data_IF_871916466696
#
_entry.id   IF_871916466696
#
_cell.length_a   1.000
_cell.length_b   1.000
_cell.length_c   1.000
_cell.angle_alpha   90.00
_cell.angle_beta   90.00
_cell.angle_gamma   90.00
#
_symmetry.space_group_name_H-M   'P 1'
#
loop_
_entity.id
_entity.type
_entity.pdbx_description
1 polymer ?
#
# COMPACT_ATOMS: atom_id res chain seq x y z
N UNK A 1 -7.07 33.74 -7.32
CA UNK A 1 -6.60 33.73 -6.39
C UNK A 1 -6.25 32.07 -6.85
N UNK A 2 -4.84 31.26 -7.05
CA UNK A 2 -4.32 29.78 -7.50
C UNK A 2 -4.92 29.18 -5.81
N UNK A 3 -5.63 27.79 -6.12
CA UNK A 3 -6.45 27.29 -5.66
C UNK A 3 -4.80 26.43 -4.83
N UNK A 4 -5.19 26.02 -3.31
CA UNK A 4 -4.25 25.55 -2.69
C UNK A 4 -3.62 24.58 -3.60
N UNK A 5 -4.55 23.75 -3.93
CA UNK A 5 -4.48 22.56 -4.95
C UNK A 5 -3.21 23.05 -6.04
N UNK A 6 -3.15 23.98 -6.23
CA UNK A 6 -2.31 24.73 -8.14
C UNK A 6 -1.15 24.78 -7.11
N UNK A 7 -0.86 25.15 -6.44
CA UNK A 7 0.12 26.12 -5.42
C UNK A 7 1.33 24.50 -5.28
N UNK A 8 0.81 23.09 -5.26
CA UNK A 8 1.31 21.65 -5.06
C UNK A 8 1.93 21.95 -6.33
N UNK A 9 1.65 21.82 -7.63
CA UNK A 9 2.24 21.34 -8.52
C UNK A 9 3.87 22.57 -8.48
N UNK A 10 3.58 23.39 -8.18
CA UNK A 10 5.07 24.09 -8.35
C UNK A 10 6.24 23.40 -6.82
N UNK A 11 5.67 22.50 -6.12
CA UNK A 11 6.71 21.84 -5.31
C UNK A 11 6.86 20.75 -5.85
N UNK A 12 6.33 19.79 -6.74
CA UNK A 12 6.88 18.62 -7.47
C UNK A 12 7.03 19.62 -9.14
N UNK A 13 8.47 19.07 -9.96
CA UNK A 13 8.17 18.84 -11.30
C UNK A 13 7.65 17.61 -11.87
N UNK A 14 7.42 16.36 -11.23
CA UNK A 14 6.25 15.21 -11.82
C UNK A 14 5.41 15.54 -11.59
N UNK A 15 3.90 15.24 -12.35
CA UNK A 15 2.48 15.69 -11.94
C UNK A 15 2.13 14.62 -12.93
N UNK A 16 1.10 13.44 -12.32
CA UNK A 16 0.23 12.95 -13.29
C UNK A 16 -1.01 12.71 -12.44
N UNK A 17 -2.35 12.14 -13.14
CA UNK A 17 -3.39 11.38 -12.93
C UNK A 17 -3.95 9.95 -12.80
N UNK A 18 -4.39 9.78 -12.20
CA UNK A 18 -4.64 8.17 -12.22
C UNK A 18 -5.89 8.16 -11.62
N UNK A 19 -6.99 8.25 -12.61
CA UNK A 19 -8.79 8.10 -12.40
C UNK A 19 -8.93 9.21 -11.22
N UNK A 20 -8.18 10.73 -11.47
CA UNK A 20 -8.25 11.20 -10.28
C UNK A 20 -7.44 11.84 -9.43
N UNK A 21 -6.86 10.91 -8.60
CA UNK A 21 -5.60 10.36 -7.44
C UNK A 21 -4.69 11.32 -8.46
N UNK A 22 -3.59 11.94 -7.15
CA UNK A 22 -2.81 12.59 -7.78
C UNK A 22 -1.40 11.67 -7.53
N UNK A 23 -0.46 11.83 -8.24
CA UNK A 23 0.86 11.14 -8.38
C UNK A 23 1.42 12.55 -8.52
N UNK A 24 2.84 12.79 -7.14
CA UNK A 24 3.23 14.14 -7.88
C UNK A 24 4.95 13.49 -7.04
N UNK A 25 5.88 13.86 -7.94
CA UNK A 25 7.05 13.56 -7.96
C UNK A 25 8.44 14.69 -8.16
N UNK A 26 9.26 14.33 -7.25
CA UNK A 26 10.54 15.50 -7.13
C UNK A 26 11.18 15.63 -8.49
N UNK A 27 11.99 16.59 -8.71
CA UNK A 27 12.85 16.07 -10.49
C UNK A 27 13.85 15.13 -10.25
N UNK A 28 14.09 14.64 -8.87
CA UNK A 28 15.14 13.48 -8.68
C UNK A 28 14.74 12.06 -9.29
N UNK A 29 13.45 12.21 -9.18
CA UNK A 29 13.07 11.02 -9.27
C UNK A 29 13.16 10.13 -10.65
N UNK A 30 13.55 9.14 -11.64
CA UNK A 30 13.65 9.08 -12.57
C UNK A 30 12.33 8.73 -13.39
N UNK A 31 12.17 9.23 -14.75
CA UNK A 31 10.95 9.57 -15.14
C UNK A 31 10.09 8.00 -15.20
N UNK A 32 10.69 7.18 -15.89
CA UNK A 32 10.19 5.43 -15.74
C UNK A 32 9.68 5.34 -14.37
N UNK A 33 10.55 5.27 -13.81
CA UNK A 33 10.15 4.90 -12.35
C UNK A 33 8.77 5.43 -11.72
N UNK A 34 8.86 6.58 -12.21
CA UNK A 34 7.63 7.67 -11.88
C UNK A 34 6.12 7.14 -12.53
N UNK A 35 6.90 6.83 -13.73
CA UNK A 35 5.43 6.32 -14.99
C UNK A 35 4.72 4.82 -14.59
N UNK A 36 6.23 4.03 -13.54
CA UNK A 36 6.08 2.84 -13.21
C UNK A 36 5.35 2.96 -11.90
N UNK A 37 5.12 3.99 -10.92
CA UNK A 37 4.34 3.85 -9.95
C UNK A 37 2.74 4.24 -10.45
N UNK A 38 3.04 5.08 -11.12
CA UNK A 38 1.56 5.90 -11.91
C UNK A 38 0.45 4.43 -12.38
N UNK A 39 1.71 3.51 -13.53
CA UNK A 39 0.81 2.35 -13.89
C UNK A 39 0.11 1.09 -13.13
N UNK A 40 0.90 1.62 -11.87
CA UNK A 40 0.89 0.08 -10.59
C UNK A 40 -0.78 0.83 -9.96
N UNK A 41 -1.02 2.05 -9.76
CA UNK A 41 -1.91 2.96 -9.28
C UNK A 41 -2.88 2.64 -10.16
N UNK A 42 -2.74 2.60 -11.75
CA UNK A 42 -3.90 2.16 -12.20
C UNK A 42 -4.20 0.94 -12.64
N UNK A 43 -3.74 0.18 -12.80
CA UNK A 43 -4.00 -1.62 -12.78
C UNK A 43 -4.30 -2.38 -11.33
N UNK A 44 -4.19 -1.47 -10.41
CA UNK A 44 -4.91 -1.87 -8.77
C UNK A 44 -6.35 -1.34 -8.80
N UNK A 45 -6.31 -0.26 -9.72
CA UNK A 45 -8.05 0.52 -9.86
C UNK A 45 -8.91 -0.07 -10.72
N UNK A 46 -8.20 0.03 -11.49
CA UNK A 46 -8.65 -1.28 -13.15
C UNK A 46 -8.08 -2.20 -13.36
N UNK A 47 -8.38 -3.24 -12.61
CA UNK A 47 -7.39 -4.57 -12.59
C UNK A 47 -7.69 -5.37 -13.97
N UNK A 48 -9.07 -4.80 -14.40
CA UNK A 48 -9.25 -6.16 -15.77
C UNK A 48 -8.71 -5.35 -16.79
N UNK A 49 -7.80 -3.71 -16.77
CA UNK A 49 -7.15 -3.47 -18.16
C UNK A 49 -8.60 -2.52 -19.04
N UNK A 50 -9.90 -2.22 -18.78
CA UNK A 50 -10.76 -2.06 -19.70
C UNK A 50 -10.72 -0.37 -19.74
N UNK A 51 -9.99 0.35 -19.07
CA UNK A 51 -9.97 1.85 -18.98
C UNK A 51 -11.03 2.30 -18.09
N UNK A 52 -11.15 1.76 -17.04
CA UNK A 52 -12.28 2.18 -16.39
C UNK A 52 -11.98 1.54 -14.71
N UNK A 53 -12.12 2.38 -13.70
CA UNK A 53 -12.07 2.22 -12.42
C UNK A 53 -13.14 0.46 -12.41
N UNK A 54 -12.78 -0.25 -11.78
CA UNK A 54 -13.30 -1.14 -11.27
C UNK A 54 -14.21 -0.79 -10.30
N UNK A 55 -14.42 -0.13 -9.63
CA UNK A 55 -14.83 -0.13 -8.02
C UNK A 55 -15.14 1.37 -7.64
N UNK A 56 -15.69 2.02 -8.94
CA UNK A 56 -16.19 4.05 -8.60
C UNK A 56 -16.38 4.43 -7.27
N UNK A 57 -16.76 3.98 -6.30
CA UNK A 57 -17.01 4.05 -4.95
C UNK A 57 -15.54 4.17 -4.30
N UNK A 58 -14.56 3.50 -4.58
CA UNK A 58 -13.52 3.36 -4.01
C UNK A 58 -12.69 4.55 -4.34
N UNK A 59 -12.66 4.98 -5.85
CA UNK A 59 -12.12 5.87 -6.26
C UNK A 59 -12.51 7.42 -6.25
N UNK A 60 -14.04 7.22 -5.64
CA UNK A 60 -14.23 8.25 -5.30
C UNK A 60 -14.38 8.53 -4.15
N UNK A 61 -13.88 7.71 -2.74
CA UNK A 61 -13.15 7.78 -1.47
C UNK A 61 -12.24 8.35 -1.39
N UNK A 62 -11.41 7.85 -2.29
CA UNK A 62 -9.63 8.17 -2.06
C UNK A 62 -9.82 9.30 -2.67
N UNK A 63 -10.67 10.27 -3.60
CA UNK A 63 -10.47 11.69 -4.11
C UNK A 63 -11.36 12.41 -2.56
N UNK A 64 -12.11 11.90 -2.99
CA UNK A 64 -12.74 12.93 -1.67
C UNK A 64 -11.36 12.94 0.15
N UNK A 65 -11.06 11.62 0.61
CA UNK A 65 -9.63 11.91 1.43
C UNK A 65 -8.37 12.32 0.96
N UNK A 66 -8.05 13.07 0.01
CA UNK A 66 -7.07 13.50 -1.05
C UNK A 66 -6.31 12.65 -1.16
N UNK A 67 -6.38 11.47 -0.99
CA UNK A 67 -5.06 10.62 -1.12
C UNK A 67 -3.91 11.05 -2.71
N UNK A 68 -3.03 11.19 -2.22
CA UNK A 68 -1.95 11.36 -3.56
C UNK A 68 -0.61 10.40 -3.17
N UNK A 69 -0.03 9.76 -4.28
CA UNK A 69 1.19 9.11 -4.08
C UNK A 69 2.48 10.35 -4.48
N UNK A 70 3.32 10.61 -3.47
CA UNK A 70 4.69 10.81 -3.56
C UNK A 70 5.77 10.70 -3.88
N UNK A 71 6.48 11.04 -4.70
CA UNK A 71 7.29 9.99 -5.29
C UNK A 71 8.72 10.83 -4.53
N UNK A 72 9.52 10.85 -4.03
CA UNK A 72 10.86 11.14 -4.11
C UNK A 72 12.75 10.50 -4.29
N UNK A 73 13.72 11.02 -4.49
CA UNK A 73 14.41 10.08 -4.85
C UNK A 73 15.03 9.07 -3.49
N UNK A 74 15.10 9.63 -1.82
CA UNK A 74 15.20 9.05 -0.83
C UNK A 74 14.06 9.83 0.53
N UNK A 75 14.92 8.76 1.23
CA UNK A 75 13.99 9.39 2.48
C UNK A 75 14.84 10.53 2.78
N UNK A 76 16.03 10.92 2.67
CA UNK A 76 16.50 12.11 3.19
C UNK A 76 16.12 13.50 2.61
N UNK A 77 15.84 13.11 1.14
CA UNK A 77 14.99 14.13 0.48
C UNK A 77 13.39 14.59 1.12
N UNK A 78 12.82 13.81 1.07
CA UNK A 78 11.65 13.88 1.75
C UNK A 78 11.77 14.47 3.29
N UNK A 79 12.44 14.22 4.13
CA UNK A 79 12.73 14.93 4.96
C UNK A 79 13.09 16.38 5.30
N UNK A 80 14.27 16.81 4.17
CA UNK A 80 14.62 17.97 3.93
C UNK A 80 12.93 18.57 3.12
N UNK A 81 12.24 18.08 2.02
CA UNK A 81 11.31 18.80 1.59
C UNK A 81 10.27 19.07 2.85
N UNK A 82 9.74 18.39 4.06
CA UNK A 82 8.74 18.55 4.38
C UNK A 82 8.74 19.56 5.82
N UNK A 83 10.99 19.56 6.20
CA UNK A 83 11.10 20.53 6.82
C UNK A 83 10.58 22.25 6.01
N UNK A 84 10.78 22.19 4.87
CA UNK A 84 10.85 23.43 4.54
C UNK A 84 8.91 23.32 3.91
N UNK A 85 7.96 22.30 3.49
CA UNK A 85 6.83 22.28 2.79
C UNK A 85 5.64 21.85 3.38
N UNK A 86 6.06 21.28 4.73
CA UNK A 86 4.72 20.28 5.39
C UNK A 86 3.21 21.08 5.56
N UNK A 87 3.92 22.75 5.96
CA UNK A 87 2.66 23.07 5.92
C UNK A 87 1.71 23.38 4.98
N UNK A 88 2.35 23.73 3.69
CA UNK A 88 1.65 23.67 2.21
C UNK A 88 1.31 22.43 2.11
N UNK A 89 1.45 21.25 2.32
CA UNK A 89 0.89 19.78 2.17
C UNK A 89 -0.08 19.85 2.92
N UNK A 90 -0.59 20.39 4.45
CA UNK A 90 -1.28 20.25 5.42
C UNK A 90 -2.01 21.79 5.23
N UNK A 91 -2.16 22.52 4.59
CA UNK A 91 -3.36 23.48 3.74
C UNK A 91 -3.35 23.07 3.20
N UNK A 92 -3.44 22.11 2.37
CA UNK A 92 -4.21 21.27 0.94
C UNK A 92 -4.80 20.24 1.69
N UNK A 93 -4.31 19.97 2.72
CA UNK A 93 -5.01 18.66 3.23
C UNK A 93 -4.89 17.19 2.51
N UNK A 94 -3.32 17.26 2.13
CA UNK A 94 -3.10 15.93 1.44
C UNK A 94 -3.07 14.86 2.42
N UNK A 95 -3.04 13.88 2.17
CA UNK A 95 -3.40 12.89 2.51
C UNK A 95 -2.57 11.76 1.27
N UNK A 96 -0.66 12.23 1.96
CA UNK A 96 0.30 11.25 0.79
C UNK A 96 0.63 9.81 1.63
N UNK A 97 1.40 8.71 0.53
CA UNK A 97 1.82 8.20 0.62
C UNK A 97 2.95 8.35 -0.21
N UNK A 98 4.41 8.30 0.44
CA UNK A 98 5.46 8.16 -0.07
C UNK A 98 6.00 6.99 -0.51
N UNK A 99 7.12 7.17 -1.26
CA UNK A 99 7.94 6.05 -2.29
C UNK A 99 9.17 6.40 -2.54
N UNK A 100 10.20 5.82 -2.57
CA UNK A 100 11.47 6.06 -2.93
C UNK A 100 11.81 5.63 -4.30
N UNK A 101 13.13 6.50 -4.90
CA UNK A 101 12.95 6.00 -6.30
C UNK A 101 14.15 4.77 -6.49
N UNK A 102 14.42 4.52 -5.21
CA UNK A 102 15.54 3.35 -5.63
C UNK A 102 14.85 2.35 -5.16
N UNK A 103 13.58 2.44 -4.75
CA UNK A 103 12.84 1.00 -4.22
C UNK A 103 11.51 0.45 -5.48
N UNK A 104 11.47 1.55 -6.35
CA UNK A 104 10.84 1.31 -7.58
C UNK A 104 11.46 -0.17 -8.44
N UNK A 105 11.16 -1.04 -8.67
CA UNK A 105 12.04 -2.18 -9.02
C UNK A 105 11.04 -1.97 -10.73
N UNK A 106 11.75 -2.12 -12.29
CA UNK A 106 11.12 -1.94 -13.45
C UNK A 106 11.36 -3.55 -13.51
N UNK A 107 10.36 -4.11 -14.48
CA UNK A 107 10.68 -5.04 -15.33
C UNK A 107 11.97 -4.99 -16.16
N UNK A 108 12.59 -4.19 -16.26
CA UNK A 108 14.01 -4.22 -17.02
C UNK A 108 14.98 -4.72 -15.78
N UNK A 109 14.78 -4.63 -14.51
CA UNK A 109 16.05 -4.91 -13.39
C UNK A 109 15.76 -6.27 -13.36
N UNK A 110 16.94 -7.12 -13.25
CA UNK A 110 17.41 -8.31 -13.13
C UNK A 110 17.45 -8.68 -11.77
N UNK A 111 17.22 -7.69 -10.55
CA UNK A 111 18.00 -8.00 -9.56
C UNK A 111 16.47 -8.92 -8.79
N UNK A 112 16.53 -9.83 -7.66
CA UNK A 112 15.81 -10.27 -6.82
C UNK A 112 14.79 -9.24 -6.35
N UNK A 113 15.35 -8.02 -6.03
CA UNK A 113 14.42 -7.04 -5.34
C UNK A 113 13.30 -7.25 -5.36
N UNK A 114 12.04 -6.85 -4.40
CA UNK A 114 11.05 -6.58 -3.84
C UNK A 114 10.51 -5.50 -4.75
N UNK A 115 9.85 -5.06 -5.80
CA UNK A 115 9.06 -3.72 -6.02
C UNK A 115 8.40 -3.00 -4.69
N UNK A 116 8.99 -2.20 -4.31
CA UNK A 116 7.92 -1.68 -3.26
C UNK A 116 6.77 -0.61 -4.02
N UNK A 117 6.49 -0.61 -4.96
CA UNK A 117 5.73 0.15 -5.57
C UNK A 117 4.40 -0.64 -5.52
N UNK A 118 4.40 -1.95 -5.26
CA UNK A 118 3.10 -2.80 -5.07
C UNK A 118 3.07 -2.66 -3.67
N UNK A 119 3.63 -2.33 -2.40
CA UNK A 119 3.41 -2.29 -1.34
C UNK A 119 2.61 -0.52 -1.34
N UNK A 120 3.15 0.31 -1.35
CA UNK A 120 3.18 1.49 -1.22
C UNK A 120 2.22 2.50 -2.13
N UNK A 121 2.01 1.74 -2.92
CA UNK A 121 0.42 2.45 -3.88
C UNK A 121 -0.58 1.46 -3.14
N UNK A 122 -0.72 -0.07 -2.76
CA UNK A 122 -1.48 -0.30 -2.08
C UNK A 122 -2.01 0.18 -0.90
N UNK A 123 -1.13 0.28 -0.09
CA UNK A 123 -1.30 1.28 1.22
C UNK A 123 -1.96 2.56 1.35
N UNK A 124 -1.88 3.08 -0.17
CA UNK A 124 -2.27 4.18 -0.23
C UNK A 124 -4.01 4.27 -0.33
N UNK A 125 -4.41 2.56 -1.26
CA UNK A 125 -5.51 2.48 -1.33
C UNK A 125 -6.77 1.87 -0.61
N UNK A 126 -5.46 1.55 0.17
CA UNK A 126 -6.32 0.62 1.68
C UNK A 126 -6.75 2.01 2.54
N UNK A 127 -5.25 2.48 2.83
CA UNK A 127 -5.84 3.60 3.93
C UNK A 127 -7.09 4.36 3.89
N UNK A 128 -6.95 4.97 2.76
CA UNK A 128 -7.68 6.47 2.11
C UNK A 128 -8.79 5.88 0.99
N UNK A 129 -8.94 3.97 1.12
CA UNK A 129 -10.33 3.83 0.17
C UNK A 129 -10.74 2.70 1.34
N UNK A 130 -10.36 1.48 0.96
CA UNK A 130 -11.40 0.50 1.85
C UNK A 130 -11.48 0.66 2.92
N UNK A 131 -10.27 0.87 4.00
CA UNK A 131 -10.67 1.19 5.50
C UNK A 131 -11.63 2.32 5.52
N UNK A 132 -11.77 3.30 4.71
CA UNK A 132 -12.79 4.25 4.52
C UNK A 132 -13.91 4.16 4.02
N UNK A 133 -13.84 3.07 3.01
CA UNK A 133 -15.51 2.73 2.37
C UNK A 133 -15.97 1.46 2.94
N UNK A 134 -15.42 0.82 3.62
CA UNK A 134 -15.97 -0.39 4.28
C UNK A 134 -15.25 -1.42 5.38
N UNK A 135 -15.33 0.01 6.56
CA UNK A 135 -14.76 0.21 7.78
C UNK A 135 -15.21 -0.97 8.57
N UNK A 136 -16.55 -1.63 8.73
CA UNK A 136 -16.58 -2.97 8.99
C UNK A 136 -15.61 -4.24 8.53
N UNK A 137 -15.42 -4.18 7.40
CA UNK A 137 -14.04 -5.28 7.09
C UNK A 137 -13.32 -4.94 7.27
N UNK A 138 -12.55 -4.00 7.07
CA UNK A 138 -11.25 -2.75 6.24
C UNK A 138 -10.74 -2.31 7.54
N UNK A 139 -11.63 -1.84 8.21
CA UNK A 139 -11.31 -0.81 9.19
C UNK A 139 -9.66 -1.07 10.10
N UNK A 140 -9.48 0.05 10.48
CA UNK A 140 -7.98 -0.37 11.30
C UNK A 140 -8.43 -0.43 12.61
N UNK A 141 -8.96 -1.07 13.09
CA UNK A 141 -9.30 -1.18 14.46
C UNK A 141 -10.24 -2.80 14.88
N UNK A 142 -9.76 -3.32 16.21
CA UNK A 142 -10.02 -4.49 16.58
C UNK A 142 -11.19 -4.91 16.25
N UNK A 143 -12.51 -4.05 15.95
CA UNK A 143 -13.91 -4.82 15.86
C UNK A 143 -14.09 -4.81 14.42
N UNK A 144 -13.80 -4.42 13.59
CA UNK A 144 -13.44 -4.97 11.95
C UNK A 144 -13.02 -6.46 11.60
N UNK A 145 -13.24 -7.07 10.82
CA UNK A 145 -13.22 -8.40 10.49
C UNK A 145 -11.13 -8.43 9.89
N UNK A 146 -10.91 -7.54 9.79
CA UNK A 146 -9.25 -8.02 9.27
C UNK A 146 -8.77 -7.32 11.04
N UNK A 147 -8.96 -6.96 11.79
CA UNK A 147 -8.47 -6.68 12.75
C UNK A 147 -8.79 -7.87 13.82
N UNK A 148 -9.46 -8.57 13.84
CA UNK A 148 -9.71 -9.76 14.29
C UNK A 148 -8.98 -10.83 13.47
N UNK A 149 -9.45 -10.80 12.40
CA UNK A 149 -7.74 -12.15 11.79
C UNK A 149 -6.56 -11.40 12.17
N UNK A 150 -6.18 -10.27 11.88
CA UNK A 150 -4.92 -10.16 12.40
C UNK A 150 -4.51 -10.44 13.94
N UNK A 151 -5.27 -10.25 14.96
CA UNK A 151 -5.45 -10.43 16.41
C UNK A 151 -4.98 -12.56 16.18
N UNK A 152 -5.91 -12.91 15.68
CA UNK A 152 -5.26 -14.45 15.54
C UNK A 152 -4.08 -14.43 15.09
N UNK A 153 -3.74 -13.90 13.83
CA UNK A 153 -2.76 -14.48 13.47
C UNK A 153 -1.42 -14.04 13.80
N UNK A 154 -0.76 -13.55 15.04
CA UNK A 154 -0.45 -12.58 15.94
C UNK A 154 -0.53 -13.36 17.31
N UNK A 155 -0.99 -14.67 17.21
CA UNK A 155 -1.51 -15.27 18.81
C UNK A 155 -2.03 -14.71 19.79
N UNK A 156 -3.00 -13.53 19.55
CA UNK A 156 -3.17 -12.53 20.69
C UNK A 156 -3.50 -11.14 20.30
N UNK A 157 -4.07 -10.19 20.95
CA UNK A 157 -4.30 -8.91 21.26
C UNK A 157 -2.87 -8.27 21.71
N UNK A 158 -2.14 -7.23 21.21
CA UNK A 158 -0.98 -6.39 21.73
C UNK A 158 -1.18 -4.54 20.79
N UNK A 159 -1.54 -4.03 21.72
CA UNK A 159 -1.99 -2.67 20.94
C UNK A 159 -0.75 -2.21 20.84
N UNK A 160 0.56 -2.70 20.76
CA UNK A 160 2.15 -2.32 20.19
C UNK A 160 2.75 -3.69 20.07
N UNK A 161 3.78 -3.16 19.36
CA UNK A 161 4.73 -4.63 18.44
C UNK A 161 5.39 -5.10 20.17
N UNK A 162 5.00 -6.28 20.24
CA UNK A 162 5.44 -6.82 21.38
C UNK A 162 6.78 -6.86 21.50
N UNK A 163 7.79 -7.69 22.42
CA UNK A 163 9.46 -7.42 22.38
C UNK A 163 9.10 -9.61 21.65
N UNK A 164 8.03 -10.41 21.81
CA UNK A 164 7.86 -11.46 21.72
C UNK A 164 6.48 -12.16 21.38
N UNK A 165 6.25 -12.56 19.90
CA UNK A 165 4.92 -13.21 19.41
C UNK A 165 5.35 -14.79 20.41
N UNK A 166 3.89 -15.12 19.87
CA UNK A 166 3.72 -16.85 20.57
C UNK A 166 4.40 -17.38 19.60
N UNK A 167 4.97 -18.46 19.15
CA UNK A 167 5.63 -19.53 18.73
C UNK A 167 4.47 -20.04 17.13
N UNK A 168 3.65 -20.21 17.58
CA UNK A 168 2.23 -19.97 16.47
C UNK A 168 2.16 -19.27 15.74
N UNK A 169 2.23 -18.09 16.30
CA UNK A 169 1.86 -16.68 15.39
C UNK A 169 2.89 -16.98 13.94
N UNK A 170 1.86 -16.41 12.73
CA UNK A 170 1.97 -16.07 11.60
C UNK A 170 2.56 -14.94 10.73
N UNK A 171 2.03 -13.92 11.64
CA UNK A 171 2.24 -12.60 11.99
C UNK A 171 3.10 -12.30 13.04
N UNK A 172 4.24 -11.74 13.01
CA UNK A 172 5.14 -11.06 13.92
C UNK A 172 5.91 -9.72 13.36
N UNK A 173 5.08 -9.06 13.10
CA UNK A 173 5.98 -7.38 12.42
C UNK A 173 7.06 -6.94 13.97
N UNK A 174 7.75 -6.23 13.17
CA UNK A 174 9.42 -5.75 13.77
C UNK A 174 9.04 -4.83 13.93
N UNK A 175 8.42 -3.75 13.62
CA UNK A 175 8.53 -2.39 14.02
C UNK A 175 7.88 -1.90 15.08
N UNK A 176 8.43 -1.27 16.11
CA UNK A 176 7.98 -1.04 17.57
C UNK A 176 7.18 -0.09 17.83
N UNK A 177 7.32 1.29 16.30
CA UNK A 177 6.96 2.45 16.55
C UNK A 177 5.57 2.51 16.01
N UNK A 178 4.85 1.26 15.03
CA UNK A 178 3.79 0.41 14.40
C UNK A 178 3.10 0.33 15.95
N UNK A 179 1.50 0.71 16.03
CA UNK A 179 0.77 0.32 17.27
C UNK A 179 -0.34 -0.37 16.21
N UNK A 180 -1.49 -0.90 16.85
CA UNK A 180 -2.56 -1.99 16.61
C UNK A 180 -3.14 -1.44 15.07
N UNK A 181 -3.22 -0.16 14.62
CA UNK A 181 -3.97 0.42 13.20
C UNK A 181 -2.76 -0.30 12.27
N UNK A 182 -1.58 0.56 12.35
CA UNK A 182 -0.52 0.44 11.55
C UNK A 182 -0.55 -1.05 11.27
N UNK A 183 -0.15 -2.16 12.21
CA UNK A 183 -0.08 -3.21 11.98
C UNK A 183 -1.42 -4.21 11.47
N UNK A 184 -2.44 -3.38 11.07
CA UNK A 184 -3.68 -3.67 10.17
C UNK A 184 -3.43 -3.91 8.88
N UNK A 185 -3.02 -2.58 8.84
CA UNK A 185 -2.83 -2.09 7.39
C UNK A 185 -1.27 -3.12 6.54
N UNK A 186 -0.33 -3.11 7.39
CA UNK A 186 0.51 -4.11 7.20
C UNK A 186 -0.04 -5.22 6.36
N UNK A 187 -0.58 -6.11 7.85
CA UNK A 187 -1.44 -7.67 7.96
C UNK A 187 -2.34 -7.14 6.49
N UNK A 188 -3.01 -6.69 5.72
CA UNK A 188 -4.05 -6.60 4.97
C UNK A 188 -2.60 -6.68 3.87
N UNK A 189 -1.76 -5.37 3.39
CA UNK A 189 -1.09 -5.56 2.19
C UNK A 189 0.11 -7.13 2.37
N UNK A 190 0.46 -7.87 3.39
CA UNK A 190 0.79 -8.72 3.74
C UNK A 190 -0.05 -10.06 2.73
N UNK A 191 -1.15 -10.18 3.29
CA UNK A 191 -2.54 -11.13 3.10
C UNK A 191 -2.52 -10.83 0.93
N UNK A 192 -2.79 -9.72 1.00
CA UNK A 192 -3.42 -9.45 -0.62
C UNK A 192 -2.11 -9.18 -1.63
N UNK A 193 -0.68 -9.50 -1.11
CA UNK A 193 0.45 -9.57 -2.08
C UNK A 193 0.57 -10.68 -2.57
N UNK A 194 0.34 -11.79 -1.31
CA UNK A 194 0.77 -12.81 -0.97
C UNK A 194 -0.51 -13.79 -2.08
N UNK A 195 -1.69 -13.42 -2.08
CA UNK A 195 -3.11 -13.78 -2.89
C UNK A 195 -2.53 -13.66 -4.52
N UNK A 196 -1.99 -12.34 -4.88
CA UNK A 196 -1.60 -11.87 -5.82
C UNK A 196 -0.37 -12.52 -6.44
N UNK A 197 0.36 -13.22 -5.73
CA UNK A 197 1.95 -13.91 -5.90
C UNK A 197 2.88 -12.79 -5.83
N UNK A 198 2.88 -11.76 -5.27
CA UNK A 198 3.52 -10.91 -5.60
C UNK A 198 5.02 -11.17 -4.16
N UNK A 199 4.37 -12.20 -3.13
CA UNK A 199 5.46 -12.13 -2.04
C UNK A 199 6.00 -13.60 -2.45
N UNK A 200 6.34 -14.62 -3.85
CA UNK A 200 6.74 -15.96 -4.12
C UNK A 200 7.88 -15.65 -4.93
N UNK A 201 8.42 -14.56 -5.16
CA UNK A 201 9.34 -14.63 -6.07
C UNK A 201 10.95 -15.01 -5.29
N UNK A 202 11.84 -15.60 -5.90
CA UNK A 202 12.95 -15.90 -5.10
C UNK A 202 14.11 -15.56 -4.69
N UNK A 203 14.17 -16.03 -3.27
CA UNK A 203 14.89 -15.15 -1.92
C UNK A 203 13.27 -14.80 -1.29
N UNK A 204 12.60 -14.06 -1.71
CA UNK A 204 11.11 -13.63 -0.94
C UNK A 204 10.58 -13.97 0.16
N UNK A 205 11.00 -15.31 0.08
CA UNK A 205 10.27 -15.93 1.43
C UNK A 205 11.00 -16.29 2.39
N UNK A 206 12.55 -16.12 2.53
CA UNK A 206 14.13 -16.02 3.34
C UNK A 206 14.35 -14.26 3.62
N UNK A 207 14.08 -13.24 3.45
CA UNK A 207 13.78 -12.49 3.64
C UNK A 207 12.31 -11.65 4.61
N UNK A 208 11.27 -12.28 4.45
CA UNK A 208 10.36 -12.12 5.14
C UNK A 208 9.54 -13.24 6.20
N UNK A 209 10.06 -14.15 6.14
CA UNK A 209 9.27 -15.19 7.09
C UNK A 209 9.43 -14.82 9.02
N UNK A 210 10.74 -14.08 8.97
CA UNK A 210 10.40 -13.65 10.37
C UNK A 210 9.37 -12.51 10.70
N UNK A 211 8.62 -12.13 9.60
CA UNK A 211 7.42 -11.18 10.46
C UNK A 211 6.17 -11.84 9.72
N UNK A 212 6.26 -12.39 8.40
CA UNK A 212 5.11 -13.15 7.49
C UNK A 212 5.43 -14.29 6.91
N UNK A 213 4.64 -15.33 7.62
CA UNK A 213 5.05 -16.69 7.06
C UNK A 213 4.52 -17.38 5.69
N UNK A 214 3.11 -16.19 5.13
CA UNK A 214 2.10 -17.14 4.52
C UNK A 214 2.42 -16.27 2.79
N UNK A 215 3.39 -16.41 2.55
CA UNK A 215 4.03 -15.98 1.64
C UNK A 215 3.51 -16.05 -0.18
N UNK A 216 2.18 -16.80 -0.05
CA UNK A 216 1.17 -17.74 -1.30
C UNK A 216 0.24 -17.73 -0.62
N UNK A 217 -0.61 -18.03 -1.80
CA UNK A 217 -2.10 -18.52 -1.74
C UNK A 217 -2.29 -19.86 -0.96
N UNK A 218 -1.40 -20.53 -1.31
CA UNK A 218 -1.63 -22.01 -0.98
C UNK A 218 -1.32 -21.97 0.87
N UNK A 219 0.18 -21.08 1.22
CA UNK A 219 0.11 -21.28 2.51
C UNK A 219 -1.00 -19.97 3.41
N UNK A 220 -1.41 -19.11 3.06
CA UNK A 220 -2.80 -18.26 3.24
C UNK A 220 -3.92 -19.73 3.23
N UNK A 221 -4.54 -20.48 2.31
CA UNK A 221 -5.76 -21.32 2.52
C UNK A 221 -5.39 -22.23 3.65
N UNK A 222 -4.07 -22.74 3.79
CA UNK A 222 -3.66 -24.00 4.35
C UNK A 222 -3.42 -23.72 6.21
N UNK A 223 -3.37 -22.10 6.38
CA UNK A 223 -2.73 -22.04 8.07
C UNK A 223 -3.73 -20.39 8.35
N UNK A 224 -4.65 -19.92 7.25
CA UNK A 224 -5.58 -18.86 7.48
C UNK A 224 -7.07 -18.75 6.84
N UNK A 225 -7.69 -19.80 6.78
CA UNK A 225 -8.54 -20.04 5.64
C UNK A 225 -9.81 -19.08 5.72
N UNK A 226 -10.13 -18.26 6.49
CA UNK A 226 -10.89 -17.64 7.29
C UNK A 226 -10.48 -16.08 6.42
N UNK A 227 -8.87 -15.46 6.45
CA UNK A 227 -8.36 -14.63 5.41
C UNK A 227 -8.64 -15.32 4.43
N UNK A 228 -8.04 -16.63 3.76
CA UNK A 228 -8.15 -17.01 2.23
C UNK A 228 -9.62 -16.30 2.01
N UNK A 229 -10.67 -16.98 2.63
CA UNK A 229 -12.32 -16.64 2.04
C UNK A 229 -12.41 -15.30 1.98
N UNK A 230 -12.02 -14.27 2.86
CA UNK A 230 -12.07 -12.72 2.92
C UNK A 230 -11.60 -11.99 1.56
N UNK A 231 -9.98 -12.83 1.39
CA UNK A 231 -9.15 -12.23 0.20
C UNK A 231 -9.64 -12.29 -1.07
N UNK A 232 -10.46 -13.80 -1.06
CA UNK A 232 -11.08 -14.38 -2.34
C UNK A 232 -12.26 -13.66 -2.69
N UNK A 233 -13.23 -13.01 -1.62
CA UNK A 233 -14.20 -12.75 -2.28
C UNK A 233 -14.15 -11.67 -2.86
N UNK A 234 -15.07 -11.72 -4.04
CA UNK A 234 -15.09 -10.44 -5.09
C UNK A 234 -16.22 -9.53 -4.67
N UNK A 235 -16.91 -9.67 -3.47
CA UNK A 235 -17.39 -8.79 -2.84
C UNK A 235 -16.59 -7.39 -2.33
N UNK A 236 -15.81 -7.92 -1.89
CA UNK A 236 -14.82 -6.88 -1.26
C UNK A 236 -14.59 -5.95 -2.20
N UNK A 237 -13.94 -6.30 -3.84
CA UNK A 237 -13.77 -5.30 -4.72
C UNK A 237 -12.10 -5.30 -4.59
N UNK A 238 -11.46 -6.42 -4.17
CA UNK A 238 -9.87 -6.27 -3.79
C UNK A 238 -9.36 -6.98 -5.19
N UNK A 239 -8.22 -6.47 -5.47
CA UNK A 239 -7.29 -6.99 -6.89
C UNK A 239 -7.29 -8.16 -6.82
N UNK A 240 -7.43 -8.99 -8.44
CA UNK A 240 -7.37 -10.06 -8.64
C UNK A 240 -5.87 -10.37 -9.69
N UNK A 241 -5.48 -9.54 -10.18
CA UNK A 241 -4.08 -9.43 -10.80
C UNK A 241 -3.06 -8.91 -10.11
N UNK A 242 -2.14 -9.37 -10.26
CA UNK A 242 -0.97 -8.37 -10.01
C UNK A 242 -0.71 -7.47 -10.95
N UNK A 243 -0.35 -6.10 -10.53
CA UNK A 243 0.19 -4.96 -11.17
C UNK A 243 1.50 -5.21 -11.72
N UNK A 244 2.15 -5.18 -13.16
CA UNK A 244 3.14 -5.15 -13.52
C UNK A 244 4.01 -3.52 -13.76
N UNK A 245 2.94 -2.86 -13.85
CA UNK A 245 3.47 -1.46 -14.06
C UNK A 245 3.98 -0.54 -15.14
N UNK A 246 3.07 -1.66 -16.42
CA UNK A 246 3.26 -1.48 -18.01
C UNK A 246 1.98 -1.45 -17.97
N UNK A 247 1.89 -0.50 -19.36
CA UNK A 247 0.35 0.14 -20.23
C UNK A 247 1.05 0.75 -21.13
#
# INVERSE_FOLDING_TARGET
MASNLQKLNKLFSKTKRVFGIRILGTSNVEQERFNHAANVLHQYLDNNQDGKPDTKKLVRKLKRNKAAMTLFENEAELENFLEHHEHKLDNAKLNFQDLYNDEIILASDNSNRFDATLEEVFHLICDYGYSQSNSKTFGYNKDSIIGQLMTEARGGHFNKTPKKYPKKAYYSYKDKHCDYDCQIAEYLYWGVTSMLGAQDGPGRYDDIKDEWRLNTPAKIKSNAPELYDLLSDPSTGLPTVLPDGIL
#
